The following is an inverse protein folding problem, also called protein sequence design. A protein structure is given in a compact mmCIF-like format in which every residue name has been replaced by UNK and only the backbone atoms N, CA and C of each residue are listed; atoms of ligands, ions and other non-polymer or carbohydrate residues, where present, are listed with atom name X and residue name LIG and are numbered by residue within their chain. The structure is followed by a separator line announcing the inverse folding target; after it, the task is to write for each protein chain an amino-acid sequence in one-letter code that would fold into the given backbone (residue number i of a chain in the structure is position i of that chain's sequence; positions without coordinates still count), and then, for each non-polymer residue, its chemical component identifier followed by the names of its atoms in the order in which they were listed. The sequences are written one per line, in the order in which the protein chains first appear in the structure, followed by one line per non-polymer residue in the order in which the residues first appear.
data_IF_040462910750
#
_entry.id   IF_040462910750
#
_cell.length_a   1.000
_cell.length_b   1.000
_cell.length_c   1.000
_cell.angle_alpha   90.00
_cell.angle_beta   90.00
_cell.angle_gamma   90.00
#
_symmetry.space_group_name_H-M   'P 1'
#
loop_
_entity.id
_entity.type
_entity.pdbx_description
1 polymer ?
#
# COMPACT_ATOMS: atom_id res chain seq x y z
N UNK A 1 10.54 13.41 13.63
CA UNK A 1 9.19 13.00 12.51
C UNK A 1 8.29 11.79 13.46
N UNK A 2 6.94 12.16 13.19
CA UNK A 2 6.13 11.33 13.96
C UNK A 2 5.95 10.03 13.96
N UNK A 3 6.57 8.75 14.13
CA UNK A 3 6.40 7.75 13.62
C UNK A 3 5.36 7.01 13.33
N UNK A 4 4.09 7.52 13.63
CA UNK A 4 2.61 7.14 13.66
C UNK A 4 2.15 7.56 12.19
N UNK A 5 2.86 9.48 11.61
CA UNK A 5 2.40 10.21 10.72
C UNK A 5 2.69 9.53 9.26
N UNK A 6 4.31 9.62 9.70
CA UNK A 6 4.98 8.18 8.81
C UNK A 6 4.46 7.27 8.24
N UNK A 7 3.78 6.19 9.07
CA UNK A 7 3.13 4.91 8.87
C UNK A 7 1.97 5.19 8.27
N UNK A 8 1.42 6.24 8.74
CA UNK A 8 -0.24 6.84 7.98
C UNK A 8 -0.02 6.85 6.69
N UNK A 9 0.82 7.51 6.24
CA UNK A 9 1.36 8.10 4.84
C UNK A 9 1.85 6.63 4.31
N UNK A 10 2.62 6.11 4.83
CA UNK A 10 2.92 4.52 3.91
C UNK A 10 2.01 4.09 3.90
N UNK A 11 0.92 3.38 4.62
CA UNK A 11 -0.23 2.73 4.48
C UNK A 11 -1.00 3.73 3.60
N UNK A 12 -1.33 4.50 3.78
CA UNK A 12 -2.58 5.16 2.61
C UNK A 12 -1.74 5.37 1.17
N UNK A 13 -0.48 5.88 1.19
CA UNK A 13 0.64 5.40 -0.53
C UNK A 13 0.37 4.16 -0.64
N UNK A 14 0.24 2.96 -0.01
CA UNK A 14 0.09 1.72 -0.50
C UNK A 14 -1.04 1.47 -0.80
N UNK A 15 -1.74 1.60 0.38
CA UNK A 15 -3.44 1.25 -0.30
C UNK A 15 -4.07 2.04 -1.82
N UNK A 16 -3.42 3.39 -1.99
CA UNK A 16 -4.24 3.77 -2.98
C UNK A 16 -3.08 3.49 -4.35
N UNK A 17 -1.85 3.12 -4.64
CA UNK A 17 -1.08 2.43 -5.28
C UNK A 17 -1.78 0.97 -5.30
N UNK A 18 -1.91 0.35 -4.48
CA UNK A 18 -2.89 -0.96 -4.60
C UNK A 18 -4.49 -1.00 -5.48
N UNK A 19 -5.28 0.26 -5.08
CA UNK A 19 -6.25 0.38 -5.66
C UNK A 19 -6.06 0.56 -7.40
N UNK A 20 -4.73 1.63 -7.49
CA UNK A 20 -4.60 1.94 -8.79
C UNK A 20 -4.39 0.54 -9.71
N UNK A 21 -3.45 -0.30 -9.16
CA UNK A 21 -2.72 -1.21 -9.64
C UNK A 21 -3.83 -2.66 -9.58
N UNK A 22 -5.06 -2.75 -9.04
CA UNK A 22 -6.15 -3.42 -9.08
C UNK A 22 -7.25 -3.12 -10.36
N UNK A 23 -7.16 -1.63 -10.41
CA UNK A 23 -8.47 -1.38 -11.25
C UNK A 23 -7.31 -1.39 -12.69
N UNK A 24 -6.40 -1.05 -12.98
CA UNK A 24 -5.49 -1.64 -14.55
C UNK A 24 -5.54 -2.99 -14.11
N UNK A 25 -5.35 -3.86 -13.88
CA UNK A 25 -5.06 -5.41 -13.48
C UNK A 25 -6.69 -6.15 -13.85
N UNK A 26 -7.62 -5.27 -12.72
CA UNK A 26 -8.92 -6.36 -12.69
C UNK A 26 -9.52 -6.36 -14.12
N UNK A 27 -9.70 -4.87 -14.99
CA UNK A 27 -10.75 -5.21 -16.12
C UNK A 27 -9.80 -6.13 -17.30
N UNK A 28 -8.38 -6.40 -17.34
CA UNK A 28 -7.91 -7.47 -17.98
C UNK A 28 -7.95 -8.61 -17.67
N UNK A 29 -8.21 -8.89 -16.31
CA UNK A 29 -8.07 -10.28 -15.66
C UNK A 29 -9.28 -10.91 -15.84
N UNK A 30 -10.36 -9.83 -15.81
CA UNK A 30 -12.12 -10.45 -15.92
C UNK A 30 -11.79 -10.47 -17.46
N UNK A 31 -11.41 -9.77 -18.24
CA UNK A 31 -11.33 -10.45 -20.05
C UNK A 31 -10.69 -11.52 -19.76
N UNK A 32 -9.40 -11.88 -19.52
CA UNK A 32 -9.00 -13.21 -19.94
C UNK A 32 -10.21 -14.14 -19.40
N UNK A 33 -11.10 -14.51 -18.64
CA UNK A 33 -11.67 -15.17 -17.63
C UNK A 33 -13.33 -15.24 -18.83
N UNK A 34 -13.05 -13.98 -19.33
CA UNK A 34 -15.03 -13.91 -20.08
C UNK A 34 -14.88 -13.77 -21.35
N UNK A 35 -13.58 -13.95 -22.29
CA UNK A 35 -13.46 -14.32 -23.54
C UNK A 35 -13.37 -15.61 -23.63
N UNK A 36 -13.24 -16.10 -25.22
CA UNK A 36 -12.56 -17.40 -25.36
C UNK A 36 -11.30 -17.84 -25.13
N UNK A 37 -10.71 -19.02 -25.08
CA UNK A 37 -11.46 -20.34 -24.56
C UNK A 37 -11.99 -20.44 -23.27
N UNK A 38 -11.74 -19.39 -22.09
CA UNK A 38 -11.64 -19.58 -20.99
C UNK A 38 -13.46 -19.47 -20.60
N UNK A 39 -14.14 -18.75 -21.36
CA UNK A 39 -15.42 -18.29 -21.21
C UNK A 39 -16.35 -19.71 -21.13
N UNK A 40 -17.01 -19.86 -19.41
CA UNK A 40 -17.48 -20.96 -19.14
C UNK A 40 -19.07 -20.91 -19.50
N UNK A 41 -19.81 -19.39 -19.60
CA UNK A 41 -20.87 -19.12 -19.80
C UNK A 41 -21.01 -17.99 -20.64
N UNK A 42 -21.84 -18.14 -21.77
CA UNK A 42 -22.55 -17.04 -22.52
C UNK A 42 -23.64 -16.30 -21.80
N UNK A 43 -23.35 -14.83 -21.17
CA UNK A 43 -24.23 -14.38 -20.87
C UNK A 43 -25.18 -13.78 -21.46
N UNK A 44 -26.90 -13.49 -21.38
CA UNK A 44 -27.85 -13.30 -22.67
C UNK A 44 -28.26 -12.11 -21.29
N UNK A 45 -28.33 -12.06 -20.10
CA UNK A 45 -28.95 -11.11 -19.73
C UNK A 45 -28.17 -9.50 -19.34
N UNK A 46 -28.03 -8.72 -20.03
CA UNK A 46 -26.49 -7.68 -20.34
C UNK A 46 -26.31 -6.76 -18.83
N UNK A 47 -27.49 -6.48 -18.22
CA UNK A 47 -27.86 -5.71 -17.12
C UNK A 47 -27.12 -6.63 -15.81
N UNK A 48 -27.34 -7.71 -16.06
CA UNK A 48 -26.96 -8.39 -14.93
C UNK A 48 -24.90 -8.60 -15.23
N UNK A 49 -24.99 -8.64 -16.22
CA UNK A 49 -22.78 -8.77 -16.74
C UNK A 49 -22.91 -7.22 -15.60
N UNK A 50 -23.40 -6.26 -16.26
CA UNK A 50 -22.66 -5.20 -15.62
C UNK A 50 -22.79 -4.98 -13.97
N UNK A 51 -24.14 -5.56 -13.55
CA UNK A 51 -23.90 -5.70 -12.18
C UNK A 51 -22.71 -6.23 -11.71
N UNK A 52 -22.47 -7.55 -11.81
CA UNK A 52 -21.43 -8.66 -11.92
C UNK A 52 -19.93 -8.44 -11.88
N UNK A 53 -19.77 -7.52 -13.27
CA UNK A 53 -18.76 -7.30 -13.48
C UNK A 53 -18.11 -6.14 -12.59
N UNK A 54 -18.86 -5.05 -12.02
CA UNK A 54 -19.01 -3.88 -11.20
C UNK A 54 -18.44 -4.31 -10.02
N UNK A 55 -19.57 -5.42 -9.43
CA UNK A 55 -19.10 -5.98 -8.22
C UNK A 55 -17.54 -6.44 -7.58
N UNK A 56 -17.26 -7.68 -9.12
CA UNK A 56 -16.08 -7.93 -9.25
C UNK A 56 -14.93 -6.80 -9.21
N UNK A 57 -14.95 -5.51 -10.07
CA UNK A 57 -13.86 -4.59 -9.80
C UNK A 57 -14.25 -3.86 -8.39
N UNK A 58 -15.18 -3.37 -7.89
CA UNK A 58 -14.85 -3.17 -6.15
C UNK A 58 -14.59 -4.11 -5.59
N UNK A 59 -14.67 -5.58 -5.77
CA UNK A 59 -14.15 -6.44 -5.22
C UNK A 59 -12.29 -6.42 -5.10
N UNK A 60 -11.95 -6.26 -6.10
CA UNK A 60 -10.45 -6.33 -6.73
C UNK A 60 -10.13 -4.99 -6.03
N UNK A 61 -10.57 -4.09 -6.23
CA UNK A 61 -10.22 -2.51 -5.69
C UNK A 61 -9.57 -2.71 -4.17
N UNK A 62 -11.06 -3.51 -3.69
CA UNK A 62 -10.71 -3.30 -2.22
C UNK A 62 -9.56 -4.67 -1.51
N UNK A 63 -9.43 -5.66 -2.34
CA UNK A 63 -8.62 -6.14 -1.88
C UNK A 63 -7.04 -5.69 -2.65
N UNK A 64 -6.83 -5.82 -3.76
CA UNK A 64 -5.64 -4.16 -4.05
C UNK A 64 -4.93 -3.21 -3.11
N UNK A 65 -6.19 -2.76 -2.47
CA UNK A 65 -6.22 -1.47 -1.19
C UNK A 65 -5.65 -2.07 0.01
N UNK A 66 -6.30 -2.98 0.34
CA UNK A 66 -5.81 -3.77 1.53
C UNK A 66 -4.25 -4.47 1.63
N UNK A 67 -4.01 -4.96 0.54
CA UNK A 67 -2.93 -5.35 0.18
C UNK A 67 -1.82 -4.37 -0.06
N UNK A 68 -2.09 -3.45 -0.95
CA UNK A 68 -1.05 -2.47 -0.82
C UNK A 68 -0.62 -1.78 0.03
N UNK A 69 -1.91 -1.63 1.33
CA UNK A 69 -1.66 -0.81 2.28
C UNK A 69 -0.69 -2.17 3.63
N UNK A 70 -1.17 -3.48 3.56
CA UNK A 70 -0.41 -4.25 4.11
C UNK A 70 1.12 -3.96 3.95
N UNK A 71 1.60 -4.16 2.72
CA UNK A 71 2.91 -4.37 1.98
C UNK A 71 3.25 -2.98 2.25
N UNK A 72 3.04 -1.86 2.12
CA UNK A 72 3.86 -0.78 2.50
C UNK A 72 3.49 -0.30 4.18
N UNK A 73 2.71 -0.61 5.09
CA UNK A 73 2.93 -0.75 6.51
C UNK A 73 4.23 -1.26 6.78
N UNK A 74 4.23 -2.50 6.39
CA UNK A 74 5.72 -3.50 6.56
C UNK A 74 6.67 -2.54 5.64
N UNK A 75 6.86 -1.91 5.40
CA UNK A 75 8.06 -1.45 4.73
C UNK A 75 8.42 -0.21 5.02
N UNK A 76 7.31 1.11 5.61
CA UNK A 76 7.04 1.94 6.63
C UNK A 76 7.79 1.46 7.57
N UNK A 77 7.14 0.26 8.50
CA UNK A 77 7.99 -0.16 9.92
C UNK A 77 9.38 -0.16 9.93
N UNK A 78 10.12 -0.58 8.55
CA UNK A 78 11.24 -1.09 8.02
C UNK A 78 12.09 0.28 8.24
N UNK A 79 11.23 1.27 7.59
CA UNK A 79 11.76 2.64 7.16
C UNK A 79 12.15 3.16 8.63
N UNK A 80 10.95 3.02 9.50
CA UNK A 80 11.35 3.59 10.18
C UNK A 80 12.14 3.04 11.73
N UNK A 81 12.11 1.69 11.25
CA UNK A 81 13.33 1.24 12.61
C UNK A 81 14.75 1.25 11.58
N UNK A 82 15.26 1.71 10.34
CA UNK A 82 15.75 1.82 9.76
C UNK A 82 16.91 3.01 10.26
N UNK A 83 15.83 4.53 9.64
CA UNK A 83 16.27 6.17 10.60
C UNK A 83 16.30 5.79 11.91
N UNK A 84 15.65 5.53 12.77
CA UNK A 84 15.76 5.56 14.31
C UNK A 84 17.39 4.76 14.75
N UNK A 85 17.48 3.66 13.84
CA UNK A 85 19.18 3.09 13.75
C UNK A 85 20.02 3.89 13.17
N UNK A 86 19.87 4.91 12.77
CA UNK A 86 21.19 6.18 12.04
C UNK A 86 21.06 6.97 13.12
N UNK A 87 20.05 7.20 13.33
CA UNK A 87 20.30 8.12 14.09
C UNK A 87 21.10 8.32 15.88
N UNK A 88 21.27 7.09 16.34
CA UNK A 88 22.05 6.47 17.62
C UNK A 88 23.48 6.86 16.86
N UNK A 89 24.12 6.78 15.98
CA UNK A 89 25.70 6.43 16.37
C UNK A 89 25.94 8.40 16.10
N UNK A 90 25.34 9.51 16.10
CA UNK A 90 25.01 10.88 15.59
C UNK A 90 24.95 11.20 17.54
N UNK A 91 24.15 10.53 18.35
CA UNK A 91 23.78 11.15 19.01
C UNK A 91 25.06 10.96 20.14
N UNK A 92 25.86 9.61 19.91
CA UNK A 92 27.38 9.28 20.95
C UNK A 92 28.11 10.35 20.41
N UNK A 93 28.64 10.96 19.62
CA UNK A 93 29.54 11.72 18.74
C UNK A 93 28.91 13.15 19.19
N UNK A 94 28.19 13.94 19.47
CA UNK A 94 28.47 14.49 21.06
C UNK A 94 29.14 15.32 22.09
N UNK A 95 30.28 15.38 22.14
CA UNK A 95 31.01 15.98 22.98
C UNK A 95 30.21 16.46 24.24
N UNK A 96 30.79 16.05 25.48
CA UNK A 96 30.12 16.50 26.80
C UNK A 96 30.58 17.89 26.72
N UNK A 97 29.42 18.90 26.66
CA UNK A 97 30.06 20.19 27.36
C UNK A 97 30.23 20.49 28.50
N UNK A 98 31.40 20.85 28.38
CA UNK A 98 32.30 20.96 30.09
C UNK A 98 31.50 22.39 29.99
N UNK A 99 31.08 22.32 31.69
CA UNK A 99 30.35 23.04 32.23
C UNK A 99 31.72 24.82 32.34
N UNK A 100 31.13 25.71 32.16
CA UNK A 100 31.93 26.84 32.40
C UNK A 100 32.16 26.82 34.16
N UNK A 101 33.52 26.97 33.78
CA UNK A 101 34.36 27.05 35.03
C UNK A 101 34.14 28.99 35.55
N UNK A 102 33.44 28.79 37.01
CA UNK A 102 33.33 30.14 37.42
C UNK A 102 34.80 30.91 37.59
N UNK A 103 34.89 32.04 37.32
CA UNK A 103 35.90 32.41 37.90
C UNK A 103 34.88 34.75 38.71
#
# INVERSE_FOLDING_TARGET
MNAAKTLLNFILAGALLGVVVASWLGPNYLGWYNETPYATQTMCNLPEVIRKTSADLISYQGIGGAAGAAVFLILGVLFVRWTHRRARPLEKQTPPTTPPAAA
#
